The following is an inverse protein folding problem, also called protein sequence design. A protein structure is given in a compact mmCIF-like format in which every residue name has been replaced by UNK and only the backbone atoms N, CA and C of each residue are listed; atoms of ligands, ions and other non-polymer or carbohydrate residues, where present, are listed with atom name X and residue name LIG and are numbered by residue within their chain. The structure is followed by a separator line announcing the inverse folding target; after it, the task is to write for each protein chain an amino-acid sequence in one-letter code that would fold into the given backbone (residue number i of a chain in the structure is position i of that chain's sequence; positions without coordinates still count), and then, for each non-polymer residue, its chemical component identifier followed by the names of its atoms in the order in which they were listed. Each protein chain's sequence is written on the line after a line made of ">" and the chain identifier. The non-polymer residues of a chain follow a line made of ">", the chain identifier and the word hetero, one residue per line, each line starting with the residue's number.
data_IF_109080712085
#
_entry.id   IF_109080712085
#
_cell.length_a   1.000
_cell.length_b   1.000
_cell.length_c   1.000
_cell.angle_alpha   90.00
_cell.angle_beta   90.00
_cell.angle_gamma   90.00
#
_symmetry.space_group_name_H-M   'P 1'
#
loop_
_entity.id
_entity.type
_entity.pdbx_description
1 polymer ?
#
# COMPACT_ATOMS: atom_id res chain seq x y z
N UNK A 1 0.19 0.75 -12.61
CA UNK A 1 -0.87 1.63 -11.71
C UNK A 1 -1.72 1.48 -12.68
N UNK A 2 -1.75 1.78 -14.10
CA UNK A 2 -3.14 1.93 -14.80
C UNK A 2 -4.19 0.71 -15.23
N UNK A 3 -3.60 -0.39 -15.09
CA UNK A 3 -4.30 -1.42 -14.83
C UNK A 3 -4.94 -2.02 -13.59
N UNK A 4 -4.22 -1.60 -12.66
CA UNK A 4 -4.84 -1.71 -11.24
C UNK A 4 -5.75 -0.65 -10.59
N UNK A 5 -5.63 0.37 -11.74
CA UNK A 5 -6.72 1.37 -11.52
C UNK A 5 -7.99 0.85 -11.84
N UNK A 6 -8.16 0.37 -13.24
CA UNK A 6 -9.20 0.08 -13.96
C UNK A 6 -9.55 -1.21 -12.99
N UNK A 7 -9.19 -1.93 -12.18
CA UNK A 7 -9.73 -2.99 -11.80
C UNK A 7 -10.37 -3.08 -10.80
N UNK A 8 -9.71 -1.55 -9.63
CA UNK A 8 -10.72 -1.08 -8.68
C UNK A 8 -11.76 -0.73 -8.95
N UNK A 9 -12.62 -0.97 -7.97
CA UNK A 9 -13.90 -0.10 -7.99
C UNK A 9 -14.37 1.03 -7.85
N UNK A 10 -13.48 1.70 -6.42
CA UNK A 10 -13.42 2.84 -6.70
C UNK A 10 -11.93 3.20 -6.37
N UNK A 11 -11.58 4.44 -7.10
CA UNK A 11 -9.55 5.41 -7.06
C UNK A 11 -10.18 6.31 -6.78
N UNK A 12 -9.23 6.68 -5.81
CA UNK A 12 -9.14 7.91 -5.10
C UNK A 12 -7.18 8.39 -4.81
N UNK A 13 -7.67 9.58 -5.29
CA UNK A 13 -5.68 10.03 -5.45
C UNK A 13 -6.00 11.04 -4.08
N UNK A 14 -4.13 11.52 -3.61
CA UNK A 14 -3.79 11.93 -2.41
C UNK A 14 -4.05 11.35 -1.33
N UNK A 15 -3.54 10.23 -1.05
CA UNK A 15 -4.00 9.26 0.14
C UNK A 15 -3.15 9.99 1.63
N UNK A 16 -1.94 10.08 0.89
CA UNK A 16 -0.97 10.35 2.00
C UNK A 16 -0.86 9.41 3.36
N UNK A 17 -0.72 10.06 4.77
CA UNK A 17 -1.31 9.29 5.79
C UNK A 17 -2.41 8.56 5.77
N UNK A 18 -3.56 8.94 5.38
CA UNK A 18 -5.05 8.77 5.59
C UNK A 18 -5.16 7.27 4.61
N UNK A 19 -4.55 7.24 3.55
CA UNK A 19 -4.44 6.58 2.71
C UNK A 19 -4.51 4.90 3.81
N UNK A 20 -2.98 4.99 4.09
CA UNK A 20 -2.69 3.79 5.54
C UNK A 20 -3.47 3.90 5.79
N UNK A 21 -3.93 5.02 7.16
CA UNK A 21 -5.25 4.83 8.31
C UNK A 21 -6.10 4.48 7.44
N UNK A 22 -6.93 4.59 6.45
CA UNK A 22 -8.01 3.78 5.92
C UNK A 22 -8.34 2.10 5.48
N UNK A 23 -6.52 1.82 5.14
CA UNK A 23 -6.51 0.66 4.86
C UNK A 23 -6.39 0.47 6.33
N UNK A 24 -5.73 0.40 7.51
CA UNK A 24 -5.44 -0.08 8.17
C UNK A 24 -6.92 -0.50 9.09
N UNK A 25 -7.87 0.83 9.01
CA UNK A 25 -9.44 1.00 9.26
C UNK A 25 -10.08 -0.17 8.68
N UNK A 26 -9.71 -0.75 7.24
CA UNK A 26 -10.79 -1.64 6.45
C UNK A 26 -11.48 -0.71 6.07
N UNK A 27 -12.10 0.80 5.89
CA UNK A 27 -12.11 1.58 4.58
C UNK A 27 -11.38 1.36 3.60
N UNK A 28 -10.24 0.98 3.85
CA UNK A 28 -9.79 1.16 1.66
C UNK A 28 -8.82 -0.59 1.51
N UNK A 29 -8.83 -1.18 0.25
CA UNK A 29 -8.41 -2.48 0.36
C UNK A 29 -6.71 -2.29 0.01
N UNK A 30 -6.27 -0.49 -0.78
CA UNK A 30 -5.20 -0.65 -0.96
C UNK A 30 -4.73 0.75 -1.14
N UNK A 31 -3.33 1.30 -0.47
CA UNK A 31 -2.87 2.56 -0.97
C UNK A 31 -1.75 2.47 -1.14
N UNK A 32 -1.06 3.52 -2.08
CA UNK A 32 0.38 3.12 -2.60
C UNK A 32 1.04 4.42 -2.97
N UNK A 33 2.21 4.75 -2.63
CA UNK A 33 2.90 6.16 -3.16
C UNK A 33 4.37 5.63 -3.82
N UNK A 34 4.36 6.37 -4.90
CA UNK A 34 5.16 6.15 -6.27
C UNK A 34 7.04 6.52 -5.46
N UNK A 35 6.86 7.43 -4.30
CA UNK A 35 8.11 7.76 -3.62
C UNK A 35 7.57 7.33 -2.24
N UNK A 36 8.56 6.99 -1.56
CA UNK A 36 8.55 7.03 0.12
C UNK A 36 9.53 7.63 0.56
N UNK A 37 9.56 8.13 1.86
CA UNK A 37 11.08 8.06 2.50
C UNK A 37 10.81 7.64 3.70
N UNK A 38 11.89 6.79 4.68
CA UNK A 38 11.81 6.23 5.37
C UNK A 38 11.20 6.83 7.17
N UNK A 39 11.03 8.10 6.86
CA UNK A 39 10.62 8.64 8.00
C UNK A 39 9.30 8.95 8.16
N UNK A 40 8.48 8.40 6.59
CA UNK A 40 7.07 9.11 6.53
C UNK A 40 6.47 7.86 6.68
N UNK A 41 7.17 6.80 6.63
CA UNK A 41 6.54 5.02 6.52
C UNK A 41 6.81 4.30 7.81
N UNK A 42 7.83 4.23 8.60
CA UNK A 42 8.15 3.53 9.31
C UNK A 42 7.45 3.45 10.51
N UNK A 43 6.42 4.84 11.00
CA UNK A 43 5.61 4.43 12.10
C UNK A 43 4.53 4.02 11.58
N UNK A 44 4.20 3.65 10.18
CA UNK A 44 3.04 3.05 9.73
C UNK A 44 3.22 1.41 9.21
N UNK A 45 4.14 1.15 9.19
CA UNK A 45 4.44 -0.35 8.71
C UNK A 45 3.60 -1.59 10.35
N UNK A 46 4.28 -0.86 11.51
CA UNK A 46 3.80 -1.63 12.61
C UNK A 46 2.24 -1.28 12.84
N UNK A 47 1.76 -0.21 12.59
CA UNK A 47 0.29 -0.30 12.22
C UNK A 47 -0.75 -1.27 11.33
N UNK A 48 0.24 -1.11 9.95
CA UNK A 48 -0.58 -2.20 8.87
C UNK A 48 -0.31 -3.36 9.42
N UNK A 49 0.71 -3.95 9.62
CA UNK A 49 0.95 -5.34 9.94
C UNK A 49 0.15 -5.53 11.38
N UNK A 50 -0.03 -4.75 12.32
CA UNK A 50 -1.12 -5.05 13.47
C UNK A 50 -2.20 -5.22 13.13
N UNK A 51 -3.01 -4.11 12.38
CA UNK A 51 -4.12 -4.51 11.74
C UNK A 51 -4.30 -5.63 11.12
N UNK A 52 -3.53 -6.45 10.54
CA UNK A 52 -3.77 -7.94 9.95
C UNK A 52 -3.11 -7.01 7.81
N UNK A 53 -2.68 -6.30 7.58
CA UNK A 53 -2.75 -6.01 6.42
C UNK A 53 -1.09 -6.14 5.73
N UNK A 54 -0.86 -5.63 4.47
CA UNK A 54 0.46 -5.78 4.28
C UNK A 54 0.45 -4.99 4.00
N UNK A 55 2.06 -4.51 4.11
CA UNK A 55 2.99 -3.35 3.64
C UNK A 55 4.83 -3.75 2.67
N UNK A 56 5.08 -2.93 2.12
CA UNK A 56 6.14 -3.45 0.92
C UNK A 56 6.60 -2.58 0.01
N UNK A 57 7.76 -2.57 -0.61
CA UNK A 57 7.60 -1.65 -1.74
C UNK A 57 6.48 -2.12 -2.53
N UNK A 58 7.24 -1.63 -3.95
CA UNK A 58 6.73 -1.92 -5.32
C UNK A 58 7.02 -3.33 -6.30
N UNK A 59 7.60 -3.58 -5.60
CA UNK A 59 8.73 -5.30 -5.96
C UNK A 59 8.40 -6.23 -5.11
N UNK A 60 7.64 -5.79 -4.28
CA UNK A 60 6.95 -6.74 -3.10
C UNK A 60 8.08 -7.09 -2.02
N UNK A 61 9.34 -5.75 -2.07
CA UNK A 61 10.03 -5.89 -0.84
C UNK A 61 10.13 -5.13 0.49
N UNK A 62 11.42 -4.89 1.34
CA UNK A 62 10.95 -4.50 2.07
C UNK A 62 10.63 -2.73 2.00
N UNK A 63 9.41 -2.41 2.81
CA UNK A 63 8.60 -1.17 2.76
C UNK A 63 9.71 0.42 3.43
N UNK A 64 10.80 -0.42 4.36
CA UNK A 64 11.37 1.09 5.26
C UNK A 64 12.62 0.64 4.51
N UNK A 65 12.93 -0.44 3.39
CA UNK A 65 14.47 0.00 2.73
C UNK A 65 14.32 0.73 1.19
N UNK A 66 12.71 0.35 0.91
CA UNK A 66 12.72 0.92 -0.28
C UNK A 66 12.37 2.44 -0.68
N UNK A 67 12.17 2.98 -1.95
CA UNK A 67 12.03 4.49 -2.26
C UNK A 67 10.32 4.29 -2.29
N UNK A 68 9.51 3.42 -2.25
CA UNK A 68 8.13 3.36 -2.82
C UNK A 68 7.25 2.49 -1.55
N UNK A 69 6.29 2.89 -1.31
CA UNK A 69 5.09 1.84 -0.95
C UNK A 69 3.86 1.17 -1.29
N UNK A 70 2.90 0.22 -0.79
CA UNK A 70 1.96 -0.08 -1.34
C UNK A 70 1.67 -0.98 0.18
N UNK A 71 0.92 -0.63 0.83
CA UNK A 71 -0.16 -0.83 1.71
C UNK A 71 -1.31 -1.39 1.54
N UNK A 72 -2.26 -2.77 1.95
CA UNK A 72 -3.25 -3.24 1.51
C UNK A 72 -3.70 -4.71 2.35
N UNK A 73 -5.13 -4.62 2.41
CA UNK A 73 -5.14 -6.00 3.24
C UNK A 73 -5.05 -6.57 2.56
N UNK A 74 -4.47 -8.06 3.68
CA UNK A 74 -3.22 -8.60 3.84
C UNK A 74 -3.56 -9.88 2.85
N UNK A 75 -4.87 -10.56 2.30
CA UNK A 75 -4.95 -11.63 1.09
C UNK A 75 -5.05 -10.87 -0.53
N UNK A 76 -4.83 -9.76 -0.32
CA UNK A 76 -4.96 -8.68 -1.51
C UNK A 76 -3.45 -8.88 -2.04
N UNK A 77 -2.79 -8.68 -1.01
CA UNK A 77 -1.19 -8.08 -1.23
C UNK A 77 -0.62 -8.57 -2.80
N UNK A 78 -0.82 -9.94 -2.54
CA UNK A 78 0.24 -10.72 -3.44
C UNK A 78 -0.34 -10.37 -5.15
N UNK A 79 -1.67 -10.42 -5.05
CA UNK A 79 -1.90 -10.11 -6.73
C UNK A 79 -2.07 -8.49 -6.94
N UNK A 80 -2.07 -7.62 -5.82
CA UNK A 80 -1.73 -6.25 -6.46
C UNK A 80 -0.51 -5.54 -6.70
N UNK A 81 0.83 -6.60 -6.24
CA UNK A 81 2.13 -6.51 -6.48
C UNK A 81 2.19 -6.89 -8.31
N UNK A 82 1.64 -8.21 -7.77
CA UNK A 82 1.54 -8.65 -9.49
C UNK A 82 0.68 -7.90 -10.54
N UNK A 83 -0.15 -7.14 -10.06
CA UNK A 83 -0.63 -6.50 -11.09
C UNK A 83 -0.11 -5.09 -11.23
N UNK A 84 0.81 -4.00 -10.16
CA UNK A 84 1.67 -3.13 -10.54
C UNK A 84 2.78 -3.80 -11.58
N UNK A 85 3.68 -5.03 -11.49
CA UNK A 85 4.68 -5.62 -12.25
C UNK A 85 4.56 -6.03 -14.01
N UNK A 86 3.20 -6.03 -14.06
CA UNK A 86 3.01 -6.60 -15.48
C UNK A 86 2.79 -5.32 -16.17
#
# INVERSE_FOLDING_TARGET
>A
FDELSKRARIYRSWGDCHGYFSVATGFADVTMDAVMNPWDIMAVVPIIEGAGGRITDWQGGDAVTGTSTVASAGPLHDEIIRALNR
#
